data_IF_338521881071
#
_entry.id   IF_338521881071
#
_cell.length_a   1.000
_cell.length_b   1.000
_cell.length_c   1.000
_cell.angle_alpha   90.00
_cell.angle_beta   90.00
_cell.angle_gamma   90.00
#
_symmetry.space_group_name_H-M   'P 1'
#
loop_
_entity.id
_entity.type
_entity.pdbx_description
1 polymer ?
#
# COMPACT_ATOMS: atom_id res chain seq x y z
N UNK A 1 24.15 2.58 -13.28
CA UNK A 1 23.87 2.90 -11.67
C UNK A 1 22.61 2.57 -11.09
N UNK A 2 22.01 1.21 -10.56
CA UNK A 2 20.76 1.00 -10.24
C UNK A 2 20.70 1.81 -8.86
N UNK A 3 19.60 2.61 -9.16
CA UNK A 3 19.53 3.31 -7.79
C UNK A 3 18.03 2.15 -6.99
N UNK A 4 18.64 1.26 -6.84
CA UNK A 4 17.40 0.71 -5.83
C UNK A 4 16.71 1.71 -4.74
N UNK A 5 15.65 2.31 -5.07
CA UNK A 5 14.86 2.87 -3.93
C UNK A 5 14.49 2.35 -3.06
N UNK A 6 15.04 2.52 -1.59
CA UNK A 6 14.54 1.70 -0.11
C UNK A 6 13.27 2.67 -0.38
N UNK A 7 12.27 1.92 -0.28
CA UNK A 7 11.35 2.76 0.10
C UNK A 7 11.21 2.74 1.86
N UNK A 8 11.13 3.61 2.53
CA UNK A 8 11.47 3.47 4.31
C UNK A 8 10.51 4.48 3.98
N UNK A 9 9.16 3.50 4.80
CA UNK A 9 7.82 4.48 5.16
C UNK A 9 8.19 5.01 6.48
N UNK A 10 7.62 5.87 7.06
CA UNK A 10 7.96 6.51 8.52
C UNK A 10 6.62 5.50 8.83
N UNK A 11 6.91 5.54 10.28
CA UNK A 11 5.89 4.76 10.74
C UNK A 11 4.24 5.55 10.69
N UNK A 12 4.40 6.56 10.32
CA UNK A 12 2.85 7.16 10.60
C UNK A 12 2.31 6.87 9.19
N UNK A 13 3.42 7.25 7.97
CA UNK A 13 3.16 6.62 6.77
C UNK A 13 2.32 5.05 6.42
N UNK A 14 3.16 4.29 7.38
CA UNK A 14 2.94 3.07 7.20
C UNK A 14 1.85 2.50 8.16
N UNK A 15 1.23 3.40 9.12
CA UNK A 15 0.17 3.33 9.81
C UNK A 15 -1.10 3.76 8.72
N UNK A 16 -1.22 4.92 8.02
CA UNK A 16 -1.86 5.41 7.30
C UNK A 16 -2.26 4.54 6.22
N UNK A 17 -0.98 3.55 5.39
CA UNK A 17 -1.01 3.15 4.45
C UNK A 17 -1.89 1.31 4.46
N UNK A 18 -1.36 1.52 6.06
CA UNK A 18 -2.17 -0.17 6.47
C UNK A 18 -3.55 0.32 7.01
N UNK A 19 -4.16 1.43 7.38
CA UNK A 19 -5.64 1.76 7.45
C UNK A 19 -6.44 1.44 6.29
N UNK A 20 -5.91 2.02 5.36
CA UNK A 20 -6.59 2.25 4.20
C UNK A 20 -7.08 1.17 3.30
N UNK A 21 -5.52 0.13 3.18
CA UNK A 21 -5.61 -1.16 3.01
C UNK A 21 -6.52 -2.06 3.48
N UNK A 22 -6.55 -1.99 5.28
CA UNK A 22 -8.00 -2.32 5.78
C UNK A 22 -9.38 -2.50 5.78
N UNK A 23 -9.32 -0.88 4.88
CA UNK A 23 -10.50 -0.34 4.73
C UNK A 23 -11.21 -0.96 3.54
N UNK A 24 -10.09 -0.95 2.45
CA UNK A 24 -10.67 -1.19 1.53
C UNK A 24 -10.68 -2.26 1.11
N UNK A 25 -9.90 -3.41 1.64
CA UNK A 25 -9.59 -4.52 1.51
C UNK A 25 -10.19 -5.08 2.73
N UNK A 26 -11.50 -6.19 2.11
CA UNK A 26 -12.44 -6.95 3.20
C UNK A 26 -11.58 -8.73 3.11
N UNK A 27 -10.53 -8.61 2.22
CA UNK A 27 -9.96 -9.95 1.53
C UNK A 27 -8.54 -10.03 2.70
N UNK A 28 -8.05 -9.46 3.42
CA UNK A 28 -6.68 -9.70 4.28
C UNK A 28 -6.80 -9.18 5.04
N UNK A 29 -6.36 -9.89 6.60
CA UNK A 29 -6.60 -9.79 7.98
C UNK A 29 -5.29 -8.37 8.09
N UNK A 30 -6.16 -7.80 9.23
CA UNK A 30 -4.81 -6.94 10.23
C UNK A 30 -3.57 -7.31 10.19
N UNK A 31 -3.91 -8.61 10.68
CA UNK A 31 -2.22 -9.43 10.91
C UNK A 31 -1.07 -9.76 9.64
N UNK A 32 -2.08 -9.70 8.57
CA UNK A 32 -1.37 -9.88 7.25
C UNK A 32 -1.17 -8.49 6.67
N UNK A 33 -1.46 -7.38 6.89
CA UNK A 33 -1.09 -5.99 6.65
C UNK A 33 0.19 -5.55 7.57
N UNK A 34 -0.18 -5.63 8.90
CA UNK A 34 1.70 -5.58 9.54
C UNK A 34 2.59 -6.67 9.35
N UNK A 35 2.45 -7.75 8.35
CA UNK A 35 3.00 -8.20 8.44
C UNK A 35 4.03 -7.93 7.19
N UNK A 36 3.57 -6.71 6.35
CA UNK A 36 3.86 -6.67 4.85
C UNK A 36 4.74 -6.12 4.95
N UNK A 37 6.09 -6.04 4.38
CA UNK A 37 7.38 -4.83 4.12
C UNK A 37 6.61 -3.25 3.46
N UNK A 38 7.39 -2.67 3.31
CA UNK A 38 7.06 -1.19 3.20
C UNK A 38 6.88 -1.60 1.58
N UNK A 39 7.22 -1.95 1.02
CA UNK A 39 7.36 -1.73 -0.65
C UNK A 39 5.88 -2.85 -1.23
N UNK A 40 5.63 -3.88 -0.62
CA UNK A 40 4.17 -4.21 0.05
C UNK A 40 3.18 -3.66 0.00
N UNK A 41 3.38 -2.90 1.34
CA UNK A 41 2.57 -2.31 1.58
C UNK A 41 1.75 -0.97 0.88
N UNK A 42 3.27 -0.13 0.32
CA UNK A 42 2.90 0.79 -0.95
C UNK A 42 2.42 0.39 -2.17
N UNK A 43 2.56 -1.24 -2.73
CA UNK A 43 2.20 -1.63 -3.94
C UNK A 43 0.34 -1.88 -3.72
N UNK A 44 0.05 -2.28 -2.53
CA UNK A 44 -1.01 -2.51 -2.36
C UNK A 44 -2.04 -1.49 -2.06
N UNK A 45 -1.37 -0.17 -1.67
CA UNK A 45 -1.92 1.19 -1.41
C UNK A 45 -1.99 1.98 -2.34
N UNK A 46 -0.99 1.62 -3.56
CA UNK A 46 -1.14 1.72 -4.59
C UNK A 46 -2.33 1.20 -5.80
N UNK A 47 -2.30 0.10 -5.47
CA UNK A 47 -3.42 -0.57 -5.79
C UNK A 47 -4.73 -0.29 -6.07
N UNK A 48 -5.15 0.21 -4.19
CA UNK A 48 -6.43 0.78 -3.69
C UNK A 48 -6.24 2.11 -4.42
N UNK A 49 -5.63 2.79 -4.14
CA UNK A 49 -5.45 4.39 -4.59
C UNK A 49 -5.56 4.67 -6.14
N UNK A 50 -5.17 3.62 -6.81
CA UNK A 50 -5.10 3.51 -8.45
C UNK A 50 -6.31 3.52 -8.99
N UNK A 51 -7.18 2.51 -8.24
CA UNK A 51 -8.65 2.30 -8.52
C UNK A 51 -9.60 3.56 -8.38
N UNK A 52 -8.76 4.89 -8.15
CA UNK A 52 -9.31 5.72 -8.70
C UNK A 52 -9.26 6.16 -9.80
N UNK A 53 -7.82 6.04 -10.68
CA UNK A 53 -7.54 6.53 -11.57
C UNK A 53 -7.51 5.44 -13.01
N UNK A 54 -7.62 4.28 -12.36
CA UNK A 54 -7.63 3.42 -13.65
C UNK A 54 -9.67 3.76 -14.36
N UNK A 55 -10.59 4.25 -13.95
CA UNK A 55 -11.63 4.67 -14.56
C UNK A 55 -11.32 5.76 -15.56
N UNK A 56 -10.32 6.41 -15.80
CA UNK A 56 -10.12 7.35 -16.53
C UNK A 56 -8.94 7.25 -17.66
N UNK A 57 -8.70 5.78 -18.23
CA UNK A 57 -7.94 5.55 -19.54
C UNK A 57 -8.77 4.66 -20.20
N UNK A 58 -10.19 4.90 -21.00
CA UNK A 58 -10.47 4.61 -21.48
C UNK A 58 -11.10 5.05 -22.76
#
# INVERSE_FOLDING_TARGET
MLTIKHYILSDKERFEMEEVILSNSSAISRDEVYNLDDQELTQMYETFKGKEYATSAS
#
